data_IF_574162477220
#
_entry.id   IF_574162477220
#
_cell.length_a   1.000
_cell.length_b   1.000
_cell.length_c   1.000
_cell.angle_alpha   90.00
_cell.angle_beta   90.00
_cell.angle_gamma   90.00
#
_symmetry.space_group_name_H-M   'P 1'
#
loop_
_entity.id
_entity.type
_entity.pdbx_description
1 polymer ?
#
# COMPACT_ATOMS: atom_id res chain seq x y z
N UNK A 1 -8.64 -3.56 -27.78
CA UNK A 1 -7.75 -2.47 -27.31
C UNK A 1 -6.16 -2.44 -26.93
N UNK A 2 -5.72 -0.91 -27.76
CA UNK A 2 -4.17 -0.96 -27.23
C UNK A 2 -3.42 -0.20 -26.20
N UNK A 3 -2.82 -0.58 -25.48
CA UNK A 3 -2.19 -0.47 -24.04
C UNK A 3 -0.64 -0.15 -24.40
N UNK A 4 -0.30 0.82 -23.79
CA UNK A 4 1.64 1.33 -23.76
C UNK A 4 2.30 0.97 -22.71
N UNK A 5 1.46 0.38 -21.45
CA UNK A 5 1.86 0.17 -19.93
C UNK A 5 0.69 -1.15 -19.61
N UNK A 6 1.39 -2.18 -18.95
CA UNK A 6 0.37 -3.34 -18.61
C UNK A 6 1.05 -3.38 -17.10
N UNK A 7 0.19 -2.86 -15.91
CA UNK A 7 0.13 -3.11 -14.84
C UNK A 7 -0.40 -4.18 -14.09
N UNK A 8 0.07 -5.42 -13.54
CA UNK A 8 -0.30 -6.75 -12.71
C UNK A 8 -0.34 -6.97 -11.24
N UNK A 9 -1.85 -6.19 -10.75
CA UNK A 9 -1.80 -6.38 -9.46
C UNK A 9 -2.27 -4.95 -8.81
N UNK A 10 -3.38 -4.85 -8.51
CA UNK A 10 -3.94 -3.59 -8.14
C UNK A 10 -4.00 -2.87 -6.58
N UNK A 11 -3.01 -3.92 -6.19
CA UNK A 11 -2.20 -3.03 -4.58
C UNK A 11 -1.99 -1.84 -4.80
N UNK A 12 -1.60 -1.52 -3.72
CA UNK A 12 -0.54 -0.05 -3.32
C UNK A 12 0.67 0.04 -4.40
N UNK A 13 1.26 -0.91 -4.57
CA UNK A 13 2.46 -0.69 -5.32
C UNK A 13 2.07 -0.37 -7.22
N UNK A 14 1.24 -0.95 -7.95
CA UNK A 14 0.24 -0.98 -8.67
C UNK A 14 -0.43 0.19 -8.81
N UNK A 15 -1.31 0.66 -8.08
CA UNK A 15 -2.15 1.94 -8.16
C UNK A 15 -0.98 3.19 -8.03
N UNK A 16 0.26 3.25 -7.18
CA UNK A 16 0.64 4.19 -7.14
C UNK A 16 1.69 4.26 -8.42
N UNK A 17 1.67 3.46 -9.23
CA UNK A 17 2.26 2.99 -10.18
C UNK A 17 1.87 3.42 -11.48
N UNK A 18 0.34 3.14 -11.48
CA UNK A 18 -0.17 3.58 -12.57
C UNK A 18 -0.41 4.94 -12.06
N UNK A 19 -0.80 6.09 -10.81
CA UNK A 19 -1.05 6.87 -10.70
C UNK A 19 0.40 8.36 -11.31
N UNK A 20 1.43 7.55 -10.75
CA UNK A 20 2.61 7.97 -11.13
C UNK A 20 2.46 8.52 -12.95
N UNK A 21 2.20 7.55 -13.68
CA UNK A 21 1.88 7.27 -14.66
C UNK A 21 1.36 7.90 -15.71
N UNK A 22 0.52 8.02 -15.29
CA UNK A 22 -0.99 9.16 -15.60
C UNK A 22 -0.73 10.64 -15.13
N UNK A 23 -0.03 10.90 -14.33
CA UNK A 23 0.25 11.94 -13.89
C UNK A 23 1.25 13.08 -14.33
N UNK A 24 2.26 11.60 -14.85
CA UNK A 24 3.51 12.61 -15.99
C UNK A 24 3.49 11.70 -16.77
N UNK A 25 2.57 11.33 -17.58
CA UNK A 25 2.66 11.10 -18.77
C UNK A 25 1.56 11.25 -19.72
N UNK A 26 1.05 11.02 -20.99
CA UNK A 26 -0.09 10.40 -21.89
C UNK A 26 -0.06 9.12 -22.28
N UNK A 27 0.57 8.17 -21.56
CA UNK A 27 0.61 6.78 -21.58
C UNK A 27 -0.79 6.11 -21.56
N UNK A 28 -0.95 4.94 -22.19
CA UNK A 28 -2.16 4.11 -22.00
C UNK A 28 -2.25 3.49 -20.94
N UNK A 29 -2.97 3.58 -19.71
CA UNK A 29 -2.17 2.50 -18.67
C UNK A 29 -3.63 1.23 -18.64
N UNK A 30 -3.58 0.29 -18.93
CA UNK A 30 -4.42 -0.84 -17.85
C UNK A 30 -3.78 -1.29 -16.98
N UNK A 31 -4.25 -1.16 -15.54
CA UNK A 31 -4.11 -2.09 -14.23
C UNK A 31 -5.36 -3.03 -14.56
N UNK A 32 -4.80 -4.14 -13.75
CA UNK A 32 -5.37 -5.62 -14.10
C UNK A 32 -5.51 -6.02 -12.21
N UNK A 33 -6.35 -6.62 -11.81
CA UNK A 33 -6.07 -7.48 -10.24
C UNK A 33 -6.94 -8.99 -10.97
N UNK A 34 -6.37 -10.20 -10.69
CA UNK A 34 -7.22 -11.42 -9.95
C UNK A 34 -8.49 -11.33 -9.59
N UNK A 35 -8.69 -10.30 -8.51
CA UNK A 35 -9.86 -10.61 -7.89
C UNK A 35 -10.56 -8.82 -8.22
N UNK A 36 -11.67 -9.13 -6.91
CA UNK A 36 -12.87 -8.18 -7.58
C UNK A 36 -12.58 -6.61 -7.43
N UNK A 37 -13.63 -6.06 -7.95
CA UNK A 37 -13.30 -4.05 -7.17
C UNK A 37 -13.51 -4.66 -5.83
N UNK A 38 -13.36 -3.34 -4.97
CA UNK A 38 -13.69 -2.84 -3.75
C UNK A 38 -15.18 -3.27 -2.92
N UNK A 39 -15.96 -2.79 -3.25
CA UNK A 39 -17.46 -2.94 -3.61
C UNK A 39 -18.43 -4.34 -3.26
N UNK A 40 -17.08 -5.44 -4.01
CA UNK A 40 -17.61 -6.75 -4.20
C UNK A 40 -16.57 -7.72 -3.66
N UNK A 41 -15.82 -6.85 -2.84
CA UNK A 41 -14.80 -7.63 -2.29
C UNK A 41 -15.01 -8.12 -0.22
N UNK A 42 -15.23 -9.07 -0.57
CA UNK A 42 -16.51 -10.18 0.75
C UNK A 42 -15.69 -11.25 0.93
N UNK A 43 -14.78 -11.22 2.02
CA UNK A 43 -14.33 -12.26 2.20
C UNK A 43 -15.55 -12.98 3.93
N UNK A 44 -16.03 -14.41 3.38
CA UNK A 44 -16.56 -14.44 4.27
C UNK A 44 -16.27 -14.91 5.75
N UNK A 45 -14.55 -14.97 6.26
CA UNK A 45 -13.70 -14.93 7.16
C UNK A 45 -14.37 -13.48 8.16
N UNK A 46 -15.07 -12.81 7.82
CA UNK A 46 -15.14 -11.60 8.57
C UNK A 46 -16.38 -11.33 9.17
N UNK A 47 -17.09 -12.32 8.24
CA UNK A 47 -18.41 -12.72 8.92
C UNK A 47 -18.94 -14.01 9.74
N UNK A 48 -17.48 -14.17 10.17
CA UNK A 48 -17.75 -16.05 11.17
C UNK A 48 -18.04 -16.84 10.74
N UNK A 49 -17.27 -16.89 9.26
CA UNK A 49 -17.87 -18.65 8.88
C UNK A 49 -16.63 -19.45 8.61
N UNK A 50 -15.51 -18.52 9.27
CA UNK A 50 -13.64 -19.11 8.80
C UNK A 50 -13.70 -18.68 7.52
N UNK A 51 -12.09 -19.30 7.35
CA UNK A 51 -11.27 -19.02 5.92
C UNK A 51 -11.97 -20.45 5.26
N UNK A 52 -12.36 -19.98 4.71
CA UNK A 52 -13.11 -20.92 2.86
C UNK A 52 -11.93 -21.23 1.96
N UNK A 53 -10.86 -20.56 2.18
CA UNK A 53 -10.32 -20.29 0.90
C UNK A 53 -10.37 -20.75 -0.33
N UNK A 54 -11.16 -19.46 -0.28
CA UNK A 54 -10.85 -18.41 -1.58
C UNK A 54 -10.29 -18.24 -2.70
N UNK A 55 -10.61 -18.70 -3.99
CA UNK A 55 -9.82 -18.33 -5.09
C UNK A 55 -10.41 -17.64 -6.49
N UNK A 56 -9.81 -16.41 -6.56
CA UNK A 56 -9.18 -15.79 -5.77
C UNK A 56 -9.23 -15.59 -4.14
N UNK A 57 -8.72 -15.39 -3.55
CA UNK A 57 -8.36 -15.02 -2.46
C UNK A 57 -9.60 -13.36 -2.01
N UNK A 58 -10.31 -13.09 -1.64
CA UNK A 58 -11.18 -11.68 -1.64
C UNK A 58 -10.33 -10.73 -0.56
N UNK A 59 -9.36 -11.53 0.65
CA UNK A 59 -9.03 -10.57 1.86
C UNK A 59 -7.86 -10.56 0.82
N UNK A 60 -6.73 -11.14 0.24
CA UNK A 60 -5.94 -10.91 -0.42
C UNK A 60 -5.45 -9.87 -2.18
N UNK A 61 -6.41 -10.50 -2.82
CA UNK A 61 -6.92 -9.87 -4.00
C UNK A 61 -8.15 -9.20 -4.44
N UNK A 62 -7.55 -8.28 -5.27
CA UNK A 62 -8.48 -7.16 -5.71
C UNK A 62 -8.20 -5.91 -5.24
N UNK A 63 -9.20 -4.56 -5.42
CA UNK A 63 -8.69 -3.66 -5.62
C UNK A 63 -7.95 -3.11 -4.36
N UNK A 64 -6.58 -2.81 -4.02
CA UNK A 64 -6.16 -2.44 -2.94
C UNK A 64 -5.68 -3.63 -2.37
N UNK A 65 -5.53 -4.47 -2.99
CA UNK A 65 -4.71 -5.93 -2.55
C UNK A 65 -5.03 -5.89 -1.47
N UNK A 66 -3.85 -6.85 0.07
CA UNK A 66 -3.85 -6.84 0.71
C UNK A 66 -3.79 -6.08 1.37
N UNK A 67 -3.73 -4.61 1.26
CA UNK A 67 -3.60 -3.60 2.16
C UNK A 67 -4.91 -2.95 2.28
N UNK A 68 -6.26 -3.10 1.64
CA UNK A 68 -7.55 -2.75 1.38
C UNK A 68 -7.88 -2.75 3.02
N UNK A 69 -8.06 -4.22 3.54
CA UNK A 69 -8.53 -4.57 4.46
C UNK A 69 -7.17 -4.71 5.44
N UNK A 70 -6.40 -4.46 5.82
CA UNK A 70 -5.40 -3.82 6.52
C UNK A 70 -5.94 -2.73 7.67
N UNK A 71 -5.28 -2.74 9.11
CA UNK A 71 -5.40 -1.33 9.46
C UNK A 71 -4.51 -0.09 9.04
N UNK A 72 -4.38 -0.35 8.04
CA UNK A 72 -3.72 1.20 7.28
C UNK A 72 -3.01 1.59 8.16
N UNK A 73 -1.73 1.40 8.86
CA UNK A 73 -0.81 1.80 9.63
C UNK A 73 0.12 1.76 8.36
N UNK A 74 0.86 2.47 7.73
CA UNK A 74 2.35 3.38 7.19
C UNK A 74 3.06 3.27 8.17
N UNK A 75 4.91 2.48 8.22
CA UNK A 75 5.68 2.60 9.10
C UNK A 75 6.70 3.76 7.72
N UNK A 76 6.68 4.69 8.66
CA UNK A 76 7.66 5.56 8.42
C UNK A 76 8.90 5.50 8.90
N UNK A 77 9.90 4.30 8.60
CA UNK A 77 11.04 3.97 8.96
C UNK A 77 11.78 3.31 7.80
N UNK A 78 13.26 3.81 7.76
CA UNK A 78 14.05 3.41 6.63
C UNK A 78 14.65 2.07 7.05
N UNK A 79 13.84 1.45 7.88
CA UNK A 79 14.50 0.14 8.97
C UNK A 79 13.37 -1.25 8.88
N UNK A 80 12.08 -0.47 7.69
CA UNK A 80 11.38 -1.60 7.70
C UNK A 80 10.77 -1.68 6.39
N UNK A 81 10.63 -2.80 5.98
CA UNK A 81 10.04 -3.02 3.95
C UNK A 81 11.31 -3.54 3.41
N UNK A 82 12.18 -4.39 4.03
CA UNK A 82 13.23 -4.76 3.51
C UNK A 82 14.58 -4.75 3.37
N UNK A 83 15.34 -4.31 2.55
CA UNK A 83 16.85 -4.22 2.38
C UNK A 83 16.80 -2.82 1.54
N UNK A 84 16.23 -2.00 1.64
CA UNK A 84 16.11 -1.19 0.61
C UNK A 84 17.69 0.17 0.91
N UNK A 85 17.84 0.07 1.99
CA UNK A 85 19.05 0.48 2.80
C UNK A 85 20.61 0.31 1.95
N UNK A 86 20.33 -0.86 0.93
CA UNK A 86 21.36 -1.40 -0.02
C UNK A 86 21.49 -1.41 -0.92
N UNK A 87 20.25 -0.55 -1.53
CA UNK A 87 20.07 0.23 -3.21
C UNK A 87 20.17 0.89 -3.28
N UNK A 88 19.68 2.25 -2.22
CA UNK A 88 19.65 3.52 -2.35
C UNK A 88 20.28 4.03 -0.99
N UNK A 89 21.16 5.43 -0.81
CA UNK A 89 21.02 6.13 0.32
C UNK A 89 20.30 6.09 1.59
N UNK A 90 20.35 6.13 3.06
CA UNK A 90 19.62 6.03 3.57
C UNK A 90 18.42 7.31 3.50
N UNK A 91 19.22 8.84 3.00
CA UNK A 91 18.82 10.15 2.19
C UNK A 91 17.98 10.26 1.48
N UNK A 92 18.66 9.14 0.47
CA UNK A 92 17.30 9.50 -0.73
C UNK A 92 16.36 8.16 -0.21
N UNK A 93 16.24 7.09 0.61
CA UNK A 93 15.38 6.42 0.92
C UNK A 93 14.39 7.14 2.22
N UNK A 94 14.29 8.14 3.22
CA UNK A 94 13.84 9.48 3.69
C UNK A 94 13.09 10.13 2.99
N UNK A 95 13.52 10.70 1.77
CA UNK A 95 12.99 12.02 0.68
C UNK A 95 11.65 11.19 -0.37
N UNK A 96 12.00 9.00 -0.41
CA UNK A 96 11.28 8.67 -0.53
C UNK A 96 9.82 8.33 -0.20
N UNK A 97 10.34 7.97 1.38
CA UNK A 97 9.19 7.91 2.42
C UNK A 97 8.11 9.25 2.59
N UNK A 98 9.07 10.44 2.59
CA UNK A 98 8.33 11.73 2.72
C UNK A 98 7.52 12.09 1.17
N UNK A 99 7.86 11.47 0.24
CA UNK A 99 7.07 11.95 -1.46
C UNK A 99 5.92 10.69 -0.89
N UNK A 100 6.16 9.64 -0.45
CA UNK A 100 4.94 8.55 -0.24
C UNK A 100 3.76 8.99 0.39
N UNK A 101 4.47 9.26 1.72
CA UNK A 101 3.64 10.28 2.46
C UNK A 101 2.53 10.97 2.55
N UNK A 102 3.19 12.28 1.88
CA UNK A 102 2.56 13.72 1.15
C UNK A 102 1.67 12.72 0.15
N UNK A 103 1.37 12.12 -0.84
CA UNK A 103 0.77 11.38 -1.29
C UNK A 103 -0.44 11.04 -0.40
N UNK A 104 -0.24 10.23 0.01
CA UNK A 104 -0.82 9.40 1.67
C UNK A 104 -2.07 10.98 2.14
N UNK A 105 -1.05 11.65 2.11
CA UNK A 105 -2.42 13.12 3.26
C UNK A 105 -2.88 13.54 2.27
N UNK A 106 -2.13 13.65 1.11
CA UNK A 106 -3.04 14.34 -0.08
C UNK A 106 -4.30 13.66 -0.86
N UNK A 107 -4.34 12.09 -0.59
CA UNK A 107 -5.58 11.52 -0.15
C UNK A 107 -6.35 11.16 0.64
N UNK A 108 -6.01 11.81 1.69
CA UNK A 108 -6.85 11.75 3.00
C UNK A 108 -6.55 11.03 3.88
N UNK A 109 -5.16 10.88 4.20
CA UNK A 109 -4.42 9.91 5.18
C UNK A 109 -4.55 11.00 6.72
N UNK A 110 -5.14 10.51 7.66
CA UNK A 110 -4.42 11.67 9.17
C UNK A 110 -3.32 11.53 9.10
N UNK A 111 -2.67 13.70 9.18
CA UNK A 111 -1.32 13.82 9.67
C UNK A 111 -1.41 13.59 10.82
N UNK A 112 -1.28 12.99 11.86
CA UNK A 112 -0.66 12.65 12.64
C UNK A 112 0.07 11.02 13.05
N UNK A 113 1.44 11.84 13.33
CA UNK A 113 2.32 9.93 13.51
C UNK A 113 2.04 10.08 14.79
N UNK A 114 2.53 8.77 15.24
CA UNK A 114 2.25 8.24 16.16
C UNK A 114 4.05 7.32 16.54
N UNK A 115 4.08 7.39 18.12
CA UNK A 115 5.40 6.76 18.11
C UNK A 115 6.75 7.73 18.37
N UNK A 116 6.51 9.22 17.99
CA UNK A 116 7.97 10.01 18.10
C UNK A 116 8.56 10.29 19.73
N UNK A 117 7.62 9.44 20.50
CA UNK A 117 8.08 10.10 21.94
C UNK A 117 8.90 9.04 22.57
N UNK A 118 10.21 8.62 21.61
CA UNK A 118 11.30 7.89 21.96
C UNK A 118 11.61 7.41 23.59
N UNK A 119 11.88 8.87 24.20
CA UNK A 119 12.22 8.28 25.45
C UNK A 119 11.07 7.76 26.07
N UNK A 120 9.65 8.41 25.80
CA UNK A 120 8.63 7.55 27.11
C UNK A 120 8.15 6.03 26.39
N UNK A 121 8.90 5.75 25.45
CA UNK A 121 9.01 4.50 24.71
C UNK A 121 9.82 3.64 25.31
N UNK A 122 11.00 3.98 25.52
CA UNK A 122 11.69 3.38 26.68
C UNK A 122 11.76 3.11 28.06
N UNK A 123 10.90 4.35 28.50
CA UNK A 123 10.36 3.70 29.93
C UNK A 123 9.82 2.91 30.03
N UNK A 124 8.96 2.36 29.30
CA UNK A 124 7.74 1.45 29.00
C UNK A 124 7.93 0.19 29.27
N UNK A 125 9.34 0.29 28.46
CA UNK A 125 10.22 -1.10 28.07
C UNK A 125 10.71 -1.79 29.22
N UNK A 126 10.96 -1.00 30.25
CA UNK A 126 11.84 -1.19 31.87
C UNK A 126 11.11 -2.26 32.39
#
# INVERSE_FOLDING_TARGET
MKYDVIIVGAGPAGIFSALEIVENSDLNVLLLDKGPDIDKRRCPASRGFGCVNCEPCNLLSGWGGAGAFSDGKLTLSTEVGGWLNQYISEKQLVELLDYVDSIYLKYGAPPHVYGEQVEKIEEIEK
#
